data_IF_069501049917
#
_entry.id   IF_069501049917
#
_cell.length_a   1.000
_cell.length_b   1.000
_cell.length_c   1.000
_cell.angle_alpha   90.00
_cell.angle_beta   90.00
_cell.angle_gamma   90.00
#
_symmetry.space_group_name_H-M   'P 1'
#
loop_
_entity.id
_entity.type
_entity.pdbx_description
1 polymer ?
#
# COMPACT_ATOMS: atom_id res chain seq x y z
N UNK A 1 -13.09 12.31 -8.97
CA UNK A 1 -13.09 11.35 -7.50
C UNK A 1 -12.90 10.03 -8.04
N UNK A 2 -11.94 9.06 -7.49
CA UNK A 2 -12.31 7.94 -7.99
C UNK A 2 -12.34 6.90 -6.81
N UNK A 3 -13.29 6.11 -7.08
CA UNK A 3 -12.81 5.01 -5.60
C UNK A 3 -11.84 3.88 -5.71
N UNK A 4 -11.90 4.33 -4.55
CA UNK A 4 -10.05 2.89 -4.29
C UNK A 4 -11.50 2.07 -3.59
N UNK A 5 -10.65 0.95 -3.34
CA UNK A 5 -11.25 -0.54 -3.10
C UNK A 5 -9.72 -1.30 -2.94
N UNK A 6 -9.62 -1.96 -1.55
CA UNK A 6 -8.66 -2.80 -1.40
C UNK A 6 -9.50 -3.91 -1.23
N UNK A 7 -8.75 -5.06 -1.41
CA UNK A 7 -9.45 -6.81 -1.50
C UNK A 7 -9.04 -6.90 0.14
N UNK A 8 -10.01 -7.70 0.87
CA UNK A 8 -9.66 -8.62 2.01
C UNK A 8 -7.99 -9.16 2.32
N UNK A 9 -7.81 -9.97 1.22
CA UNK A 9 -6.15 -9.93 1.42
C UNK A 9 -5.54 -8.89 1.84
N UNK A 10 -5.18 -7.52 0.69
CA UNK A 10 -4.53 -6.54 0.97
C UNK A 10 -4.64 -5.98 2.66
N UNK A 11 -5.72 -5.86 2.95
CA UNK A 11 -6.48 -5.89 4.00
C UNK A 11 -5.51 -6.38 5.42
N UNK A 12 -5.42 -7.88 5.60
CA UNK A 12 -5.21 -8.71 5.94
C UNK A 12 -3.62 -8.55 5.83
N UNK A 13 -2.76 -8.89 4.79
CA UNK A 13 -1.38 -8.40 4.23
C UNK A 13 -0.62 -7.17 5.18
N UNK A 14 -1.30 -6.22 5.37
CA UNK A 14 -1.22 -4.96 5.75
C UNK A 14 -1.35 -5.27 7.75
N UNK A 15 -2.49 -5.76 7.88
CA UNK A 15 -2.51 -6.19 9.50
C UNK A 15 -1.36 -7.06 10.12
N UNK A 16 -1.44 -8.52 8.98
CA UNK A 16 0.37 -9.31 9.74
C UNK A 16 0.97 -8.51 9.50
N UNK A 17 1.56 -7.68 8.60
CA UNK A 17 2.70 -6.07 8.37
C UNK A 17 3.20 -5.31 10.00
N UNK A 18 1.59 -4.77 9.89
CA UNK A 18 1.30 -4.17 11.58
C UNK A 18 2.00 -4.80 12.79
N UNK A 19 1.47 -6.20 12.57
CA UNK A 19 1.56 -6.72 13.48
C UNK A 19 2.42 -7.76 13.96
N UNK A 20 3.87 -7.90 12.82
CA UNK A 20 5.02 -8.16 13.14
C UNK A 20 5.92 -6.99 13.60
N UNK A 21 5.58 -5.80 12.88
CA UNK A 21 6.84 -4.81 13.11
C UNK A 21 5.87 -3.83 14.69
N UNK A 22 4.72 -4.60 15.12
CA UNK A 22 4.44 -4.28 16.54
C UNK A 22 5.11 -4.55 17.67
N UNK A 23 5.48 -6.15 17.79
CA UNK A 23 6.60 -6.43 18.17
C UNK A 23 7.86 -5.83 18.63
N UNK A 24 8.42 -5.53 17.62
CA UNK A 24 9.61 -4.61 17.97
C UNK A 24 8.88 -2.84 18.95
N UNK A 25 8.06 -2.73 18.11
CA UNK A 25 7.23 -1.16 17.89
C UNK A 25 6.09 -0.77 17.74
N UNK A 26 4.98 -0.67 18.74
CA UNK A 26 3.40 -0.38 18.33
C UNK A 26 3.51 1.19 17.69
N UNK A 27 4.57 1.91 18.13
CA UNK A 27 4.68 3.24 16.58
C UNK A 27 4.95 2.97 15.75
N UNK A 28 6.21 2.35 15.58
CA UNK A 28 6.10 2.11 14.36
C UNK A 28 5.37 1.46 13.17
N UNK A 29 4.77 0.21 13.54
CA UNK A 29 3.58 -0.33 13.21
C UNK A 29 2.33 0.59 12.87
N UNK A 30 1.64 1.81 13.79
CA UNK A 30 0.87 2.67 13.28
C UNK A 30 1.92 3.49 11.90
N UNK A 31 2.50 4.20 12.46
CA UNK A 31 3.67 4.62 11.17
C UNK A 31 3.12 4.07 9.88
N UNK A 32 3.44 2.93 9.92
CA UNK A 32 3.44 2.13 9.04
C UNK A 32 2.24 2.00 8.08
N UNK A 33 1.43 1.62 8.61
CA UNK A 33 -0.27 1.41 8.36
C UNK A 33 -0.44 3.11 7.60
N UNK A 34 -0.38 4.11 8.63
CA UNK A 34 -0.33 5.08 8.00
C UNK A 34 0.28 5.92 6.86
N UNK A 35 1.55 4.92 6.32
CA UNK A 35 2.01 5.12 5.09
C UNK A 35 1.31 4.60 3.84
N UNK A 36 0.76 3.53 4.26
CA UNK A 36 -0.16 2.56 3.18
C UNK A 36 -1.43 3.33 2.90
N UNK A 37 -1.99 3.74 3.54
CA UNK A 37 -3.15 4.19 3.36
C UNK A 37 -2.83 5.99 3.06
N UNK A 38 -1.75 6.45 2.97
CA UNK A 38 -1.66 7.83 2.10
C UNK A 38 -1.16 7.49 0.69
N UNK A 39 -1.03 6.50 0.24
CA UNK A 39 -1.37 6.45 -1.12
C UNK A 39 -2.55 6.27 -1.72
N UNK A 40 -3.90 6.28 -1.06
CA UNK A 40 -5.00 6.84 -1.45
C UNK A 40 -4.91 8.39 -1.83
N UNK A 41 -4.41 8.66 -1.20
CA UNK A 41 -4.41 10.74 -1.39
C UNK A 41 -3.83 10.57 -2.50
N UNK A 42 -2.54 10.37 -2.90
CA UNK A 42 -2.06 9.90 -4.17
C UNK A 42 -2.75 9.58 -5.69
N UNK A 43 -3.40 8.43 -5.20
CA UNK A 43 -4.39 8.05 -6.42
C UNK A 43 -5.51 8.66 -6.70
N UNK A 44 -6.08 9.00 -6.04
CA UNK A 44 -7.03 10.60 -5.92
C UNK A 44 -6.99 10.81 -7.12
N UNK A 45 -5.84 11.96 -6.77
CA UNK A 45 -5.15 12.92 -7.94
C UNK A 45 -4.56 12.28 -9.14
N UNK A 46 -4.00 11.31 -9.03
CA UNK A 46 -3.15 10.58 -9.99
C UNK A 46 -3.01 8.81 -10.10
N UNK A 47 -4.08 8.63 -10.54
CA UNK A 47 -4.31 7.24 -10.81
C UNK A 47 -2.99 6.48 -11.62
N UNK A 48 -2.11 7.09 -12.46
CA UNK A 48 -1.47 6.44 -12.77
C UNK A 48 0.13 7.08 -11.98
N UNK A 49 0.11 6.92 -10.97
CA UNK A 49 1.06 7.49 -10.26
C UNK A 49 2.25 6.33 -10.28
N UNK A 50 1.73 4.89 -9.66
CA UNK A 50 2.60 3.54 -9.87
C UNK A 50 3.35 3.59 -11.25
N UNK A 51 4.08 3.00 -10.91
CA UNK A 51 4.89 2.11 -12.18
C UNK A 51 4.60 0.38 -12.47
N UNK A 52 4.73 0.52 -13.86
CA UNK A 52 4.04 -0.75 -14.35
C UNK A 52 4.95 -1.56 -13.89
N UNK A 53 4.62 -3.06 -13.53
CA UNK A 53 5.22 -3.52 -12.58
C UNK A 53 6.30 -5.10 -13.80
N UNK A 54 7.13 -4.60 -13.71
CA UNK A 54 8.38 -5.20 -14.83
C UNK A 54 8.14 -6.73 -15.14
N UNK A 55 7.50 -7.28 -14.06
CA UNK A 55 7.04 -8.87 -14.13
C UNK A 55 5.54 -9.58 -14.94
N UNK A 56 5.04 -8.14 -15.17
CA UNK A 56 3.67 -8.04 -15.56
C UNK A 56 3.72 -7.58 -16.99
N UNK A 57 3.02 -8.77 -17.40
CA UNK A 57 3.17 -8.16 -18.70
C UNK A 57 1.91 -6.63 -19.08
N UNK A 58 1.34 -6.20 -18.22
CA UNK A 58 0.55 -5.74 -18.48
C UNK A 58 0.27 -4.17 -17.58
N UNK A 59 0.07 -3.11 -18.34
CA UNK A 59 -0.09 -1.67 -18.00
C UNK A 59 -0.96 -1.18 -17.21
N UNK A 60 -2.45 -2.76 -16.34
CA UNK A 60 -3.18 -2.32 -15.20
C UNK A 60 -2.65 -2.79 -14.17
N UNK A 61 -1.30 -3.20 -13.95
CA UNK A 61 -0.70 -3.68 -12.76
C UNK A 61 0.16 -2.63 -12.81
N UNK A 62 0.40 -2.05 -11.36
CA UNK A 62 0.94 -1.23 -11.12
C UNK A 62 1.57 -0.98 -10.03
N UNK A 63 2.82 -0.44 -9.20
CA UNK A 63 3.24 -0.56 -8.04
C UNK A 63 3.35 0.30 -7.44
N UNK A 64 3.44 0.74 -6.36
CA UNK A 64 3.75 1.95 -5.12
C UNK A 64 4.87 1.65 -4.13
N UNK A 65 5.75 1.77 -4.48
CA UNK A 65 6.67 1.12 -3.14
C UNK A 65 6.99 2.47 -2.29
N UNK A 66 6.92 1.59 -0.57
CA UNK A 66 6.43 2.61 0.27
C UNK A 66 7.39 1.90 1.18
N UNK A 67 8.58 2.23 1.42
CA UNK A 67 9.74 1.95 2.49
C UNK A 67 10.33 0.26 1.81
N UNK A 68 9.98 -0.85 2.37
CA UNK A 68 10.74 -1.32 1.97
C UNK A 68 9.27 -2.68 1.44
N UNK A 69 8.32 -2.54 1.08
CA UNK A 69 7.19 -2.71 0.58
C UNK A 69 6.29 -1.84 -0.58
#
# INVERSE_FOLDING_TARGET
MVKITWTENALLDIEEIASFIEKDSFKAAQKQVLKFFAVEESLNSHIKVGRTVPEFLSEDVREIIVDNY
#
